data_IF_784094409863
#
_entry.id   IF_784094409863
#
_cell.length_a   1.000
_cell.length_b   1.000
_cell.length_c   1.000
_cell.angle_alpha   90.00
_cell.angle_beta   90.00
_cell.angle_gamma   90.00
#
_symmetry.space_group_name_H-M   'P 1'
#
loop_
_entity.id
_entity.type
_entity.pdbx_description
1 polymer ?
#
# COMPACT_ATOMS: atom_id res chain seq x y z
N UNK A 1 11.95 19.23 -17.46
CA UNK A 1 12.74 18.00 -18.00
C UNK A 1 12.32 17.09 -17.96
N UNK A 2 11.74 16.43 -19.37
CA UNK A 2 10.74 15.33 -19.75
C UNK A 2 12.00 14.68 -18.83
N UNK A 3 13.17 13.64 -19.17
CA UNK A 3 13.32 12.37 -18.99
C UNK A 3 14.71 12.62 -18.28
N UNK A 4 15.07 11.69 -16.56
CA UNK A 4 16.12 12.03 -16.28
C UNK A 4 16.48 10.38 -15.38
N UNK A 5 17.73 10.39 -16.47
CA UNK A 5 18.41 8.98 -16.00
C UNK A 5 19.34 8.95 -14.52
N UNK A 6 19.30 8.17 -13.66
CA UNK A 6 20.51 8.02 -12.87
C UNK A 6 21.17 6.65 -13.26
N UNK A 7 22.57 7.69 -13.31
CA UNK A 7 23.79 6.14 -13.66
C UNK A 7 24.37 5.70 -12.34
N UNK A 8 24.74 4.53 -12.92
CA UNK A 8 25.32 3.68 -12.08
C UNK A 8 26.34 4.08 -11.22
N UNK A 9 27.25 4.57 -11.22
CA UNK A 9 27.72 5.23 -9.99
C UNK A 9 26.95 6.38 -9.19
N UNK A 10 25.75 6.67 -8.91
CA UNK A 10 24.91 7.37 -8.27
C UNK A 10 24.18 6.15 -7.39
N UNK A 11 25.21 6.41 -5.73
CA UNK A 11 24.79 5.83 -4.31
C UNK A 11 24.12 6.80 -3.72
N UNK A 12 23.40 7.71 -3.82
CA UNK A 12 22.74 8.58 -3.14
C UNK A 12 22.15 9.98 -3.57
N UNK A 13 20.67 10.18 -3.75
CA UNK A 13 20.06 11.37 -4.25
C UNK A 13 19.73 12.09 -2.68
N UNK A 14 20.16 13.46 -2.77
CA UNK A 14 19.98 14.27 -1.78
C UNK A 14 18.62 14.42 -1.19
N UNK A 15 18.44 14.93 0.39
CA UNK A 15 16.87 14.80 0.74
C UNK A 15 15.95 15.80 0.27
N UNK A 16 14.92 15.53 -0.56
CA UNK A 16 14.18 16.22 -1.78
C UNK A 16 15.27 17.18 -3.12
N UNK A 17 16.46 16.53 -3.56
CA UNK A 17 16.83 16.45 -4.59
C UNK A 17 16.41 16.73 -5.82
N UNK A 18 14.93 16.49 -5.68
CA UNK A 18 13.89 16.92 -7.22
C UNK A 18 12.65 17.07 -7.22
N UNK A 19 12.71 17.56 -5.43
CA UNK A 19 11.17 17.93 -4.85
C UNK A 19 10.76 19.42 -6.05
N UNK A 20 9.55 18.45 -6.19
CA UNK A 20 8.56 20.08 -7.17
C UNK A 20 9.35 20.14 -8.54
N UNK A 21 10.13 19.12 -8.77
CA UNK A 21 11.14 19.32 -10.25
C UNK A 21 9.87 18.79 -11.43
N UNK A 22 10.22 19.59 -12.54
CA UNK A 22 9.20 18.98 -14.17
C UNK A 22 9.85 17.77 -14.46
N UNK A 23 9.69 16.98 -14.26
CA UNK A 23 10.30 15.19 -14.73
C UNK A 23 9.35 14.32 -15.00
N UNK A 24 9.02 14.28 -16.02
CA UNK A 24 7.84 12.65 -16.27
C UNK A 24 8.15 11.81 -16.01
N UNK A 25 9.91 11.52 -16.30
CA UNK A 25 10.28 9.75 -16.46
C UNK A 25 11.69 10.01 -15.62
N UNK A 26 11.30 9.19 -14.80
CA UNK A 26 13.03 8.87 -14.03
C UNK A 26 13.21 7.13 -14.26
N UNK A 27 14.59 6.71 -14.93
CA UNK A 27 15.02 5.62 -15.23
C UNK A 27 16.32 5.07 -14.38
N UNK A 28 16.69 4.30 -13.87
CA UNK A 28 17.87 4.10 -12.90
C UNK A 28 18.31 2.94 -13.94
N UNK A 29 19.71 2.90 -13.76
CA UNK A 29 21.10 1.54 -14.63
C UNK A 29 20.27 0.67 -13.92
N UNK A 30 20.17 -0.54 -14.76
CA UNK A 30 20.07 -1.83 -13.98
C UNK A 30 20.87 -2.51 -13.20
N UNK A 31 22.32 -1.75 -12.82
CA UNK A 31 23.03 -2.11 -11.80
C UNK A 31 23.48 -0.71 -11.21
N UNK A 32 22.68 -0.38 -10.78
CA UNK A 32 22.45 1.05 -10.18
C UNK A 32 23.18 0.84 -8.74
N UNK A 33 23.76 1.46 -7.96
CA UNK A 33 23.90 1.42 -6.95
C UNK A 33 23.34 2.03 -5.92
N UNK A 34 22.57 2.78 -5.86
CA UNK A 34 21.34 3.78 -5.23
C UNK A 34 20.17 2.49 -4.02
N UNK A 35 20.65 2.54 -3.19
CA UNK A 35 19.69 1.88 -2.46
C UNK A 35 18.41 2.28 -1.80
N UNK A 36 18.49 3.56 -1.53
CA UNK A 36 17.23 4.33 -1.20
C UNK A 36 16.86 5.63 -1.88
N UNK A 37 15.52 5.30 -1.81
CA UNK A 37 14.45 6.55 -2.54
C UNK A 37 14.63 7.13 -1.31
N UNK A 38 15.32 8.61 -0.84
CA UNK A 38 15.37 8.85 0.67
C UNK A 38 14.05 10.26 0.58
N UNK A 39 13.38 10.69 1.75
CA UNK A 39 12.49 11.08 1.37
C UNK A 39 12.02 12.72 0.98
N UNK A 40 11.09 12.76 0.43
CA UNK A 40 11.17 13.68 -0.80
C UNK A 40 11.37 14.20 -2.21
N UNK A 41 12.13 12.85 -2.54
CA UNK A 41 13.60 12.49 -3.64
C UNK A 41 13.32 12.90 -5.00
N UNK A 42 11.72 12.63 -4.55
CA UNK A 42 10.98 12.92 -6.02
C UNK A 42 9.31 13.07 -5.15
N UNK A 43 9.03 14.14 -4.62
CA UNK A 43 7.54 14.44 -4.00
C UNK A 43 7.46 15.37 -5.63
N UNK A 44 6.01 15.92 -5.63
CA UNK A 44 5.29 16.78 -6.29
C UNK A 44 5.67 17.13 -7.67
N UNK A 45 6.52 15.70 -8.10
CA UNK A 45 6.65 16.04 -9.48
C UNK A 45 5.80 15.73 -10.57
N UNK A 46 6.05 16.31 -11.94
CA UNK A 46 5.02 15.21 -12.85
C UNK A 46 5.40 13.85 -13.16
N UNK A 47 6.04 13.28 -12.89
CA UNK A 47 6.16 11.91 -12.76
C UNK A 47 5.50 11.13 -13.58
N UNK A 48 5.11 10.43 -14.42
CA UNK A 48 4.43 9.35 -15.50
C UNK A 48 4.52 8.10 -14.88
N UNK A 49 6.00 7.52 -15.35
CA UNK A 49 6.62 6.27 -15.08
C UNK A 49 7.87 6.53 -14.21
N UNK A 50 8.21 5.49 -13.29
CA UNK A 50 9.19 5.27 -12.95
C UNK A 50 9.79 3.56 -12.92
N UNK A 51 10.95 3.64 -13.11
CA UNK A 51 11.70 1.86 -13.17
C UNK A 51 12.52 2.06 -12.51
N UNK A 52 11.74 1.35 -11.27
CA UNK A 52 13.01 1.14 -10.10
C UNK A 52 14.09 0.20 -9.85
N UNK A 53 14.87 0.05 -9.42
CA UNK A 53 16.14 -1.00 -9.56
C UNK A 53 16.51 -2.25 -8.86
N UNK A 54 16.79 -3.43 -9.53
CA UNK A 54 16.90 -4.62 -8.71
C UNK A 54 17.69 -4.07 -7.26
N UNK A 55 18.47 -3.37 -7.42
CA UNK A 55 19.58 -3.35 -6.02
C UNK A 55 18.85 -2.02 -4.87
N UNK A 56 17.35 -1.55 -5.46
CA UNK A 56 16.96 -0.55 -4.40
C UNK A 56 16.36 -1.41 -3.09
N UNK A 57 16.53 -1.02 -1.94
CA UNK A 57 16.19 -1.63 -0.80
C UNK A 57 15.20 -1.06 0.49
N UNK A 58 14.98 0.43 -0.19
CA UNK A 58 14.37 1.04 0.55
C UNK A 58 13.62 2.55 -0.04
N UNK A 59 12.15 2.35 -0.07
CA UNK A 59 11.31 4.10 -0.73
C UNK A 59 11.18 4.63 0.72
N UNK A 60 11.52 5.93 1.50
CA UNK A 60 11.14 6.42 2.78
C UNK A 60 10.06 7.25 2.53
N UNK A 61 9.55 7.79 3.44
CA UNK A 61 8.22 8.04 3.47
C UNK A 61 8.56 9.73 2.62
N UNK A 62 7.41 9.60 2.06
CA UNK A 62 7.31 10.49 1.02
C UNK A 62 8.60 10.49 -0.14
N UNK A 63 8.44 9.31 -0.60
CA UNK A 63 9.84 9.20 -1.52
C UNK A 63 9.35 9.72 -3.42
N UNK A 64 8.23 9.19 -3.16
CA UNK A 64 7.38 9.35 -4.34
C UNK A 64 5.60 10.08 -4.03
N UNK A 65 5.70 11.30 -3.78
CA UNK A 65 4.45 11.41 -2.92
C UNK A 65 3.99 12.30 -3.73
N UNK A 66 2.64 12.54 -4.41
CA UNK A 66 1.95 13.64 -5.05
C UNK A 66 2.38 13.76 -6.47
N UNK A 67 3.32 12.30 -6.94
CA UNK A 67 2.56 12.44 -8.27
C UNK A 67 1.60 12.25 -8.73
N UNK A 68 1.09 13.04 -9.07
CA UNK A 68 -0.51 12.79 -9.45
C UNK A 68 -0.85 12.79 -11.65
N UNK A 69 -0.07 12.64 -11.94
CA UNK A 69 0.32 11.82 -13.13
C UNK A 69 0.99 10.39 -13.31
N UNK A 70 1.46 9.64 -12.31
CA UNK A 70 2.31 8.88 -12.12
C UNK A 70 1.36 7.38 -12.00
N UNK A 71 1.35 7.10 -13.75
CA UNK A 71 0.47 5.75 -13.97
C UNK A 71 1.33 4.45 -13.55
N UNK A 72 2.58 4.46 -14.01
CA UNK A 72 2.86 3.16 -13.83
C UNK A 72 4.45 3.15 -13.19
N UNK A 73 4.54 2.10 -12.31
CA UNK A 73 5.60 1.69 -11.38
C UNK A 73 6.42 0.49 -11.72
N UNK A 74 7.62 0.34 -12.28
CA UNK A 74 7.73 -0.66 -12.56
C UNK A 74 9.28 -1.28 -11.70
N UNK A 75 9.01 -2.37 -11.42
CA UNK A 75 9.99 -3.01 -10.56
C UNK A 75 10.88 -3.93 -11.44
N UNK A 76 12.30 -3.87 -11.43
CA UNK A 76 13.17 -4.91 -11.46
C UNK A 76 13.50 -6.43 -11.18
N UNK A 77 13.62 -7.02 -11.84
CA UNK A 77 13.83 -8.49 -11.45
C UNK A 77 14.77 -9.68 -12.10
N UNK A 78 15.03 -10.41 -11.37
CA UNK A 78 15.20 -10.77 -9.75
C UNK A 78 15.96 -9.76 -8.63
N UNK A 79 15.34 -9.68 -7.67
CA UNK A 79 15.50 -8.82 -6.76
C UNK A 79 16.65 -10.14 -5.66
N UNK A 80 17.62 -9.29 -5.21
CA UNK A 80 18.38 -10.44 -4.41
C UNK A 80 18.24 -9.98 -2.51
N UNK A 81 17.46 -8.83 -2.79
CA UNK A 81 17.24 -8.25 -1.39
C UNK A 81 16.25 -7.41 -1.23
N UNK A 82 15.15 -7.70 -0.20
CA UNK A 82 14.43 -7.03 -0.25
C UNK A 82 14.03 -5.78 -0.26
N UNK A 83 13.11 -5.30 -0.68
CA UNK A 83 12.34 -3.34 -0.65
C UNK A 83 11.07 -3.47 -0.09
N UNK A 84 11.87 -2.64 1.08
CA UNK A 84 10.63 -2.04 1.99
C UNK A 84 10.03 -0.43 1.09
N UNK A 85 8.89 -0.69 1.01
CA UNK A 85 8.13 0.50 1.22
C UNK A 85 7.31 1.05 2.29
N UNK A 86 8.30 2.01 2.86
CA UNK A 86 7.93 2.37 4.31
C UNK A 86 6.25 3.45 4.03
N UNK A 87 5.86 3.55 5.33
CA UNK A 87 4.47 4.48 5.38
C UNK A 87 4.27 5.56 4.69
N UNK A 88 3.94 6.38 4.10
CA UNK A 88 3.24 7.12 3.02
C UNK A 88 4.66 7.06 1.68
N UNK A 89 5.11 6.54 1.44
CA UNK A 89 5.87 6.37 0.61
C UNK A 89 5.67 7.24 -1.35
N UNK A 90 4.69 6.39 -1.39
CA UNK A 90 4.00 6.22 -2.47
C UNK A 90 2.70 7.03 -2.04
N UNK A 91 2.48 8.33 -2.50
CA UNK A 91 1.19 8.99 -2.15
C UNK A 91 0.43 9.53 -3.30
N UNK A 92 -1.19 9.33 -3.26
CA UNK A 92 -1.67 10.13 -4.52
C UNK A 92 -0.96 9.56 -5.75
N UNK A 93 -0.88 8.25 -6.15
CA UNK A 93 -0.27 8.07 -7.66
C UNK A 93 -1.37 7.72 -8.69
N UNK A 94 -1.40 8.52 -9.70
CA UNK A 94 -2.58 7.97 -10.56
C UNK A 94 -2.74 6.37 -10.97
N UNK A 95 -1.58 4.95 -10.35
CA UNK A 95 -1.85 4.28 -10.83
C UNK A 95 -3.12 3.44 -10.98
N UNK A 96 -3.52 2.54 -11.89
CA UNK A 96 -4.64 1.62 -12.02
C UNK A 96 -4.07 0.37 -11.43
N UNK A 97 -3.45 -0.07 -12.09
CA UNK A 97 -2.62 -1.65 -11.41
C UNK A 97 -1.54 -1.43 -10.97
N UNK A 98 -1.00 -1.98 -10.24
CA UNK A 98 0.52 -2.04 -9.92
C UNK A 98 0.59 -3.82 -9.46
N UNK A 99 1.78 -4.18 -9.75
CA UNK A 99 2.68 -5.74 -9.78
C UNK A 99 3.79 -5.53 -8.64
N UNK A 100 3.41 -6.28 -7.56
CA UNK A 100 4.42 -6.42 -6.28
C UNK A 100 5.20 -7.90 -6.57
N UNK A 101 6.53 -8.09 -7.55
CA UNK A 101 7.55 -8.99 -7.22
C UNK A 101 8.04 -9.42 -6.42
N UNK A 102 8.35 -10.90 -5.98
CA UNK A 102 8.90 -11.33 -4.85
C UNK A 102 10.24 -10.05 -3.79
N UNK A 103 10.25 -10.64 -2.22
CA UNK A 103 11.23 -9.48 -1.78
C UNK A 103 10.60 -8.21 -1.65
N UNK A 104 9.48 -7.78 -1.11
CA UNK A 104 9.16 -6.29 -1.16
C UNK A 104 7.89 -6.70 -0.04
N UNK A 105 8.29 -5.20 1.78
CA UNK A 105 7.19 -5.14 2.22
C UNK A 105 6.42 -4.15 2.01
N UNK A 106 5.52 -4.15 2.42
CA UNK A 106 4.74 -2.86 2.31
C UNK A 106 4.37 -2.12 3.62
N UNK A 107 4.94 -1.44 4.29
CA UNK A 107 4.39 -0.80 5.60
C UNK A 107 2.89 -0.09 5.59
N UNK A 108 2.04 -0.09 7.08
CA UNK A 108 1.06 0.40 6.77
C UNK A 108 0.96 2.37 6.65
N UNK A 109 -0.36 2.25 5.10
CA UNK A 109 -0.11 3.39 4.38
C UNK A 109 1.17 3.28 3.16
N UNK A 110 1.77 2.35 3.18
CA UNK A 110 2.63 2.31 2.22
C UNK A 110 2.32 3.29 0.81
N UNK A 111 1.36 2.78 -0.12
CA UNK A 111 0.82 2.89 -0.87
C UNK A 111 -0.36 3.82 -0.18
N UNK A 112 -0.48 4.84 -0.25
CA UNK A 112 -1.45 5.50 0.28
C UNK A 112 -2.25 6.83 -0.43
N UNK A 113 -3.42 6.93 -0.48
CA UNK A 113 -4.92 7.64 -0.95
C UNK A 113 -3.89 7.78 -3.06
N UNK A 114 -4.25 6.31 -3.11
CA UNK A 114 -4.51 6.09 -4.49
C UNK A 114 -5.97 5.70 -4.70
N UNK A 115 -6.45 6.74 -5.57
CA UNK A 115 -8.10 6.89 -5.60
C UNK A 115 -7.92 6.46 -7.28
N UNK A 116 -6.98 6.13 -8.11
CA UNK A 116 -7.25 5.64 -9.43
C UNK A 116 -6.83 3.70 -9.54
N UNK A 117 -6.39 3.17 -7.99
CA UNK A 117 -5.96 1.66 -7.97
C UNK A 117 -6.91 1.11 -8.17
N UNK A 118 -7.31 -0.10 -8.74
CA UNK A 118 -8.07 -0.90 -9.42
C UNK A 118 -7.97 -2.45 -9.00
N UNK A 119 -6.79 -2.66 -9.13
CA UNK A 119 -6.08 -4.01 -9.54
C UNK A 119 -4.84 -4.05 -8.66
N UNK A 120 -4.39 -4.78 -7.62
CA UNK A 120 -3.47 -5.56 -7.07
C UNK A 120 -2.57 -6.47 -7.34
N UNK A 121 -1.76 -6.78 -8.13
CA UNK A 121 -0.74 -8.32 -7.97
C UNK A 121 0.49 -8.42 -7.05
N UNK A 122 0.28 -9.27 -6.60
CA UNK A 122 0.99 -9.96 -5.52
C UNK A 122 1.71 -11.51 -5.76
N UNK A 123 3.09 -11.54 -5.60
CA UNK A 123 4.06 -12.36 -6.34
C UNK A 123 4.06 -13.30 -4.69
N UNK A 124 5.06 -14.09 -4.67
CA UNK A 124 5.19 -15.16 -3.59
C UNK A 124 6.29 -14.42 -2.87
N UNK A 125 6.54 -14.46 -1.40
CA UNK A 125 7.42 -13.80 -0.39
C UNK A 125 7.08 -11.98 -0.14
N UNK A 126 6.08 -11.37 -1.07
CA UNK A 126 5.77 -9.81 -0.35
C UNK A 126 5.03 -10.24 1.29
N UNK A 127 5.42 -9.14 1.74
CA UNK A 127 4.58 -9.03 3.58
C UNK A 127 3.96 -8.19 3.33
N UNK A 128 2.78 -7.60 3.63
CA UNK A 128 1.79 -6.45 3.63
C UNK A 128 1.35 -6.49 5.19
N UNK A 129 1.72 -5.00 5.35
CA UNK A 129 0.87 -4.62 6.99
C UNK A 129 -0.35 -4.33 6.99
N UNK A 130 -1.23 -4.40 8.07
CA UNK A 130 -2.63 -3.51 8.27
C UNK A 130 -2.60 -2.16 7.25
N UNK A 131 -3.40 -1.67 6.75
CA UNK A 131 -3.58 -0.67 6.54
C UNK A 131 -2.83 -0.16 5.24
N UNK A 132 -1.76 -1.04 4.57
CA UNK A 132 -0.87 -0.98 3.74
C UNK A 132 -1.59 -0.04 2.29
N UNK A 133 -2.73 -0.30 1.96
CA UNK A 133 -3.17 0.52 1.22
C UNK A 133 -4.72 1.31 1.60
N UNK A 134 -4.11 2.16 2.68
CA UNK A 134 -5.04 3.43 3.11
C UNK A 134 -5.01 4.37 2.16
N UNK A 135 -6.87 5.09 2.10
CA UNK A 135 -7.24 6.18 1.45
C UNK A 135 -7.47 4.94 -0.48
N UNK A 136 -6.81 4.04 -0.38
CA UNK A 136 -6.88 3.48 -2.15
C UNK A 136 -8.96 2.54 -2.16
N UNK A 137 -9.94 3.29 -2.17
CA UNK A 137 -11.02 3.13 -1.78
C UNK A 137 -11.55 1.86 -3.35
N UNK A 138 -10.68 2.16 -4.09
CA UNK A 138 -11.35 2.20 -5.58
C UNK A 138 -10.42 -0.04 -6.45
N UNK A 139 -9.70 0.16 -4.88
CA UNK A 139 -9.15 -1.47 -5.16
C UNK A 139 -10.46 -2.63 -4.86
N UNK A 140 -10.61 -3.17 -6.00
CA UNK A 140 -11.77 -4.25 -6.38
C UNK A 140 -11.04 -5.54 -6.97
N UNK A 141 -9.70 -5.68 -7.43
CA UNK A 141 -9.13 -7.12 -7.58
C UNK A 141 -7.72 -7.54 -6.81
N UNK A 142 -7.56 -8.36 -6.09
CA UNK A 142 -6.09 -9.16 -5.96
C UNK A 142 -5.91 -10.39 -6.42
N UNK A 143 -4.98 -10.06 -7.52
CA UNK A 143 -4.40 -11.51 -7.51
C UNK A 143 -3.03 -11.96 -6.92
N UNK A 144 -3.27 -13.23 -6.43
CA UNK A 144 -2.61 -13.45 -5.09
C UNK A 144 -1.59 -15.03 -5.52
N UNK A 145 -0.35 -14.96 -5.44
CA UNK A 145 0.63 -15.95 -5.71
C UNK A 145 0.87 -16.29 -4.30
N UNK A 146 0.51 -15.45 -3.36
CA UNK A 146 1.76 -15.68 -1.41
C UNK A 146 -0.17 -16.11 -0.75
N UNK A 147 0.63 -17.93 -0.57
CA UNK A 147 -0.19 -18.39 0.24
C UNK A 147 -0.61 -17.75 1.52
N UNK A 148 0.29 -16.80 2.04
CA UNK A 148 -0.39 -16.03 3.31
C UNK A 148 -1.73 -15.18 3.07
N UNK A 149 -1.97 -14.88 2.06
CA UNK A 149 -3.15 -14.45 1.69
C UNK A 149 -4.37 -14.58 1.26
N UNK A 150 -5.56 -14.41 1.81
CA UNK A 150 -6.58 -14.75 0.85
C UNK A 150 -7.88 -13.20 0.62
N UNK A 151 -7.85 -13.32 -0.92
CA UNK A 151 -9.04 -12.56 -1.02
C UNK A 151 -9.95 -12.90 -1.49
N UNK A 152 -11.18 -12.43 -0.55
CA UNK A 152 -12.44 -13.36 -0.77
C UNK A 152 -13.73 -12.64 -0.33
N UNK A 153 -14.54 -12.22 -1.51
CA UNK A 153 -15.78 -11.41 -0.79
C UNK A 153 -15.49 -9.88 -0.48
N UNK A 154 -14.68 -9.67 -1.11
CA UNK A 154 -13.75 -8.20 -1.38
C UNK A 154 -12.97 -7.57 0.53
N UNK A 155 -12.78 -8.78 1.03
CA UNK A 155 -12.10 -8.68 2.35
C UNK A 155 -10.40 -8.96 1.71
N UNK A 156 -8.96 -8.46 2.42
CA UNK A 156 -8.18 -9.24 2.11
C UNK A 156 -7.44 -9.56 3.36
N UNK A 157 -7.23 -10.95 3.70
CA UNK A 157 -6.93 -11.22 4.92
C UNK A 157 -5.24 -12.24 4.46
N UNK A 158 -4.74 -11.95 6.13
CA UNK A 158 -3.43 -12.62 6.42
C UNK A 158 -4.04 -13.49 7.31
N UNK A 159 -4.33 -14.71 6.98
CA UNK A 159 -5.01 -16.00 8.24
C UNK A 159 -6.13 -14.81 8.54
N UNK A 160 -6.28 -14.80 9.77
CA UNK A 160 -7.60 -14.03 10.66
C UNK A 160 -7.05 -12.57 10.55
N UNK A 161 -6.16 -12.06 10.13
CA UNK A 161 -5.66 -10.56 10.23
C UNK A 161 -6.39 -10.20 9.25
N UNK A 162 -7.42 -8.87 9.29
CA UNK A 162 -7.78 -7.93 8.27
C UNK A 162 -6.82 -6.91 7.89
N UNK A 163 -6.42 -6.98 6.49
CA UNK A 163 -5.40 -6.54 6.00
C UNK A 163 -5.96 -4.79 4.82
N UNK A 164 -7.00 -5.35 4.26
CA UNK A 164 -7.72 -4.02 3.63
C UNK A 164 -9.26 -4.80 2.98
N UNK A 165 -10.47 -3.55 3.17
CA UNK A 165 -11.75 -3.97 2.70
C UNK A 165 -11.78 -3.44 1.62
N UNK A 166 -12.38 -3.37 0.33
CA UNK A 166 -13.16 -3.20 -1.04
C UNK A 166 -14.21 -2.38 -0.41
N UNK A 167 -14.12 -1.89 -1.53
CA UNK A 167 -15.49 -0.69 -1.53
C UNK A 167 -17.17 -1.82 -2.03
N UNK A 168 -16.59 -2.69 -2.78
CA UNK A 168 -17.58 -4.18 -3.10
C UNK A 168 -17.62 -5.11 -1.99
N UNK A 169 -16.94 -4.78 -1.24
CA UNK A 169 -17.56 -6.03 -0.31
C UNK A 169 -18.75 -6.66 0.26
N UNK A 170 -18.91 -7.94 0.58
CA UNK A 170 -19.42 -8.57 1.08
C UNK A 170 -20.42 -7.79 1.98
N UNK A 171 -21.83 -8.05 2.78
CA UNK A 171 -23.18 -7.37 3.63
C UNK A 171 -22.81 -7.78 4.92
N UNK A 172 -21.67 -8.67 5.13
CA UNK A 172 -21.46 -8.91 6.48
C UNK A 172 -19.55 -9.22 6.68
N UNK A 173 -18.93 -9.08 7.79
CA UNK A 173 -17.70 -9.15 8.31
C UNK A 173 -17.77 -9.40 10.12
N UNK A 174 -17.19 -10.29 10.21
CA UNK A 174 -16.63 -10.69 11.85
C UNK A 174 -15.26 -10.80 11.21
N UNK A 175 -14.72 -9.88 12.65
CA UNK A 175 -13.54 -9.52 13.17
C UNK A 175 -12.88 -10.44 14.28
N UNK A 176 -12.44 -12.00 13.99
CA UNK A 176 -11.44 -12.52 14.76
C UNK A 176 -10.11 -12.19 15.38
N UNK A 177 -10.04 -12.86 16.75
CA UNK A 177 -8.89 -12.11 17.48
C UNK A 177 -9.12 -10.96 17.96
N UNK A 178 -7.47 -10.04 18.27
CA UNK A 178 -7.09 -9.09 18.76
C UNK A 178 -6.18 -8.15 17.86
N UNK A 179 -6.47 -8.15 16.87
CA UNK A 179 -5.63 -7.62 16.00
C UNK A 179 -6.17 -6.53 15.72
N UNK A 180 -4.96 -5.41 15.32
CA UNK A 180 -5.40 -3.90 14.61
C UNK A 180 -6.37 -4.11 13.43
N UNK A 181 -7.78 -3.58 13.77
CA UNK A 181 -8.64 -3.35 13.04
C UNK A 181 -8.21 -2.42 11.82
N UNK A 182 -8.04 -2.54 10.61
CA UNK A 182 -7.60 -1.31 9.53
C UNK A 182 -8.42 -0.48 10.25
N UNK A 183 -7.95 0.98 9.94
CA UNK A 183 -8.68 2.24 10.14
C UNK A 183 -8.34 3.13 8.84
N UNK A 184 -8.86 3.85 8.19
CA UNK A 184 -10.39 3.58 7.76
C UNK A 184 -10.69 1.95 7.25
N UNK A 185 -11.01 0.74 7.84
CA UNK A 185 -11.30 -0.38 7.11
C UNK A 185 -12.74 0.15 6.32
N UNK A 186 -13.44 0.50 6.78
CA UNK A 186 -14.84 0.20 6.44
C UNK A 186 -15.90 1.56 5.58
N UNK A 187 -14.42 2.49 6.29
CA UNK A 187 -15.35 3.53 5.34
C UNK A 187 -15.87 3.55 4.11
N UNK A 188 -15.09 2.47 3.04
CA UNK A 188 -15.31 2.27 1.82
C UNK A 188 -16.12 1.65 1.13
N UNK A 189 -16.67 0.99 2.18
CA UNK A 189 -17.51 -0.39 1.62
C UNK A 189 -19.08 0.26 2.18
N UNK A 190 -19.53 -0.33 0.76
CA UNK A 190 -20.90 -0.22 -0.11
C UNK A 190 -21.93 -0.68 0.61
N UNK A 191 -21.67 -1.99 1.35
CA UNK A 191 -22.50 -2.98 0.92
C UNK A 191 -22.72 -3.18 2.69
N UNK A 192 -21.50 -3.48 3.61
CA UNK A 192 -21.52 -4.14 4.78
C UNK A 192 -22.56 -3.84 5.63
N UNK A 193 -23.51 -4.63 5.91
CA UNK A 193 -24.73 -4.44 6.77
C UNK A 193 -24.43 -4.79 8.27
N UNK A 194 -23.82 -5.72 8.48
CA UNK A 194 -23.65 -6.92 9.46
C UNK A 194 -22.01 -6.56 9.96
N UNK A 195 -21.21 -5.85 11.13
CA UNK A 195 -19.88 -5.84 11.29
C UNK A 195 -19.94 -6.83 13.33
N UNK A 196 -19.50 -7.97 13.13
CA UNK A 196 -19.19 -8.62 14.70
C UNK A 196 -17.88 -8.97 15.05
N UNK A 197 -17.72 -9.05 16.44
CA UNK A 197 -16.45 -9.77 16.44
C UNK A 197 -17.28 -11.47 16.58
N UNK A 198 -16.45 -12.16 16.49
CA UNK A 198 -16.81 -14.07 16.23
C UNK A 198 -16.40 -14.60 17.68
N UNK A 199 -15.51 -13.69 18.55
CA UNK A 199 -15.06 -14.62 19.49
C UNK A 199 -14.50 -13.47 20.84
N UNK A 200 -14.69 -14.45 21.76
CA UNK A 200 -14.54 -13.18 23.14
C UNK A 200 -13.14 -12.33 22.92
N UNK A 201 -12.87 -11.30 22.76
CA UNK A 201 -11.54 -10.63 22.37
C UNK A 201 -10.98 -9.16 23.81
N UNK A 202 -9.72 -9.43 24.28
CA UNK A 202 -9.88 -8.47 24.90
C UNK A 202 -9.87 -6.87 24.76
N UNK A 203 -9.37 -6.73 23.29
CA UNK A 203 -9.31 -5.31 22.99
C UNK A 203 -10.77 -4.58 22.34
N UNK A 204 -11.28 -5.37 21.82
CA UNK A 204 -13.01 -5.33 21.20
C UNK A 204 -14.27 -5.82 21.66
N UNK A 205 -15.41 -4.83 21.68
CA UNK A 205 -16.96 -5.63 21.99
C UNK A 205 -17.60 -4.88 20.34
N UNK A 206 -18.69 -5.35 20.34
CA UNK A 206 -19.44 -5.56 18.81
C UNK A 206 -20.88 -5.06 19.64
N UNK A 207 -21.43 -3.76 19.28
CA UNK A 207 -22.98 -3.79 19.19
C UNK A 207 -23.67 -3.40 18.46
N UNK A 208 -24.89 -3.61 18.01
CA UNK A 208 -25.55 -2.85 16.90
C UNK A 208 -25.11 -2.67 15.86
N UNK A 209 -23.82 -3.69 15.19
CA UNK A 209 -23.04 -3.60 14.08
C UNK A 209 -21.94 -2.47 13.94
N UNK A 210 -21.57 -1.92 15.26
CA UNK A 210 -20.29 -0.81 15.81
C UNK A 210 -19.45 -1.77 16.40
N UNK A 211 -18.30 -1.30 16.13
CA UNK A 211 -17.16 -2.07 16.72
C UNK A 211 -16.40 -1.13 17.64
N UNK A 212 -16.58 -1.26 19.33
CA UNK A 212 -16.04 -0.27 20.82
C UNK A 212 -14.82 -0.64 20.83
N UNK A 213 -13.92 -0.08 21.40
CA UNK A 213 -12.89 -0.16 22.80
C UNK A 213 -14.02 -1.22 23.59
N UNK A 214 -13.30 -2.46 24.20
CA UNK A 214 -13.69 -3.22 24.77
C UNK A 214 -14.15 -2.62 26.80
N UNK A 215 -13.33 -1.44 26.89
CA UNK A 215 -14.03 -0.24 27.03
C UNK A 215 -14.54 0.24 27.33
N UNK A 216 -15.38 0.23 26.09
CA UNK A 216 -16.71 0.88 25.61
C UNK A 216 -16.03 2.87 25.34
N UNK A 217 -14.84 2.95 25.56
CA UNK A 217 -14.30 4.27 25.42
C UNK A 217 -14.37 5.15 24.04
N UNK A 218 -14.58 4.08 23.08
CA UNK A 218 -13.86 4.54 21.58
C UNK A 218 -14.59 3.97 20.80
N UNK A 219 -15.21 4.16 19.35
CA UNK A 219 -15.75 3.68 18.39
C UNK A 219 -14.66 3.33 17.63
N UNK A 220 -14.82 2.31 16.96
CA UNK A 220 -13.41 1.86 16.37
C UNK A 220 -13.52 2.05 14.79
N UNK A 221 -14.98 1.05 14.40
CA UNK A 221 -15.59 1.01 13.09
C UNK A 221 -16.71 0.78 13.31
N UNK A 222 -17.64 0.72 12.21
CA UNK A 222 -19.34 0.87 11.63
C UNK A 222 -19.39 -0.51 10.41
N UNK A 223 -20.30 -0.51 10.74
CA UNK A 223 -21.15 -1.17 9.36
C UNK A 223 -21.61 0.20 8.66
N UNK A 224 -21.22 0.66 7.62
CA UNK A 224 -22.04 1.42 6.63
C UNK A 224 -23.69 0.92 6.32
#
# INVERSE_FOLDING_TARGET
MEYLFIPTSVKEIGLGAFFDANISKIEFASDSQLKVIISNSFSYTHLKEIILSSNLEEIEKEGLAYNLELSNITFLHPKTKTLTIKTEAIVQPAIKSIYFPQHIIIQSKGIFAAADLEEVIISEDVNLSINCFSGCPNIICFNISNSKYNFSNGFLVNEDQLIYVSKNSGESCSITGDYEIPNPAFQYSENLKILTISEETDNYYSDSHVIYSKNKSEVICAAG
#
